data_IF_464818977230
#
_entry.id   IF_464818977230
#
_cell.length_a   1.000
_cell.length_b   1.000
_cell.length_c   1.000
_cell.angle_alpha   90.00
_cell.angle_beta   90.00
_cell.angle_gamma   90.00
#
_symmetry.space_group_name_H-M   'P 1'
#
loop_
_entity.id
_entity.type
_entity.pdbx_description
1 polymer ?
#
# COMPACT_ATOMS: atom_id res chain seq x y z
N UNK A 1 -40.32 41.61 62.36
CA UNK A 1 -41.23 41.07 61.73
C UNK A 1 -40.40 42.35 59.96
N UNK A 2 -40.01 41.51 59.00
CA UNK A 2 -40.34 41.92 57.21
C UNK A 2 -39.14 40.31 56.93
N UNK A 3 -39.78 39.68 56.37
CA UNK A 3 -39.29 38.28 55.75
C UNK A 3 -38.82 39.17 54.28
N UNK A 4 -37.34 38.48 54.22
CA UNK A 4 -37.15 38.34 52.39
C UNK A 4 -36.47 37.16 51.76
N UNK A 5 -37.39 36.57 50.82
CA UNK A 5 -37.16 35.14 50.10
C UNK A 5 -35.98 35.38 49.09
N UNK A 6 -35.38 34.24 49.03
CA UNK A 6 -34.22 33.82 48.44
C UNK A 6 -34.61 33.51 47.53
N UNK A 7 -33.67 33.89 46.22
CA UNK A 7 -34.28 33.32 44.12
C UNK A 7 -32.75 32.40 44.37
N UNK A 8 -33.51 31.14 44.38
CA UNK A 8 -32.13 30.03 43.51
C UNK A 8 -32.09 30.11 42.35
N UNK A 9 -30.81 30.77 41.85
CA UNK A 9 -30.40 30.46 40.24
C UNK A 9 -30.15 29.44 40.03
N UNK A 10 -30.76 28.14 39.25
CA UNK A 10 -30.09 27.09 38.48
C UNK A 10 -28.91 27.20 37.72
N UNK A 11 -28.27 26.82 38.04
CA UNK A 11 -26.87 26.78 37.12
C UNK A 11 -27.41 25.34 36.12
N UNK A 12 -27.74 25.51 35.09
CA UNK A 12 -28.10 24.10 34.27
C UNK A 12 -27.13 24.59 32.86
N UNK A 13 -26.44 23.59 32.60
CA UNK A 13 -26.12 22.80 31.46
C UNK A 13 -23.97 23.27 31.16
N UNK A 14 -23.44 22.70 31.86
CA UNK A 14 -22.13 22.49 31.14
C UNK A 14 -21.43 20.71 30.73
N UNK A 15 -22.18 19.72 31.17
CA UNK A 15 -22.10 18.64 31.28
C UNK A 15 -22.19 17.92 29.87
N UNK A 16 -22.57 18.39 28.66
CA UNK A 16 -22.68 17.61 27.84
C UNK A 16 -22.27 18.23 26.35
N UNK A 17 -21.15 19.33 26.43
CA UNK A 17 -20.53 19.98 25.42
C UNK A 17 -18.87 19.40 25.95
N UNK A 18 -18.34 18.51 27.36
CA UNK A 18 -17.45 18.35 27.42
C UNK A 18 -17.37 16.32 26.93
N UNK A 19 -18.30 15.82 27.41
CA UNK A 19 -18.38 14.78 26.59
C UNK A 19 -18.42 14.34 24.94
N UNK A 20 -18.64 15.34 24.46
CA UNK A 20 -18.89 15.22 22.56
C UNK A 20 -17.36 15.53 22.56
N UNK A 21 -16.56 16.63 23.31
CA UNK A 21 -15.37 16.76 22.62
C UNK A 21 -14.17 15.58 23.48
N UNK A 22 -14.67 15.12 24.43
CA UNK A 22 -13.97 13.84 24.95
C UNK A 22 -13.89 12.70 23.80
N UNK A 23 -15.54 12.16 23.57
CA UNK A 23 -15.47 11.03 22.18
C UNK A 23 -14.70 11.79 20.71
N UNK A 24 -15.06 12.75 20.46
CA UNK A 24 -14.05 13.92 19.41
C UNK A 24 -12.64 13.32 19.51
N UNK A 25 -12.36 13.60 20.60
CA UNK A 25 -10.48 13.20 20.79
C UNK A 25 -10.49 11.59 21.05
N UNK A 26 -11.25 10.57 21.54
CA UNK A 26 -10.86 9.40 21.50
C UNK A 26 -10.61 8.92 19.94
N UNK A 27 -11.22 9.81 19.17
CA UNK A 27 -11.78 8.87 17.61
C UNK A 27 -10.12 9.20 16.60
N UNK A 28 -9.64 10.66 17.72
CA UNK A 28 -8.35 10.90 16.83
C UNK A 28 -6.95 10.19 17.13
N UNK A 29 -7.05 9.24 18.14
CA UNK A 29 -5.74 8.62 18.27
C UNK A 29 -5.30 7.23 18.57
N UNK A 30 -6.19 6.83 17.60
CA UNK A 30 -5.74 5.16 17.01
C UNK A 30 -5.16 5.21 15.55
N UNK A 31 -3.80 5.08 15.72
CA UNK A 31 -3.32 5.00 14.11
C UNK A 31 -4.31 3.47 13.49
N UNK A 32 -4.38 3.26 12.44
CA UNK A 32 -4.81 2.29 11.88
C UNK A 32 -3.77 1.12 11.88
N UNK A 33 -4.55 -0.27 12.27
CA UNK A 33 -3.38 -1.33 12.45
C UNK A 33 -3.55 -2.48 11.49
N UNK A 34 -4.32 -1.95 10.51
CA UNK A 34 -4.97 -3.06 9.25
C UNK A 34 -5.20 -1.89 7.49
N UNK A 35 -5.35 -2.62 6.82
CA UNK A 35 -5.84 -1.99 5.40
C UNK A 35 -7.31 -1.37 5.31
N UNK A 36 -8.43 -2.21 6.07
CA UNK A 36 -9.46 -2.52 6.28
C UNK A 36 -9.79 -1.20 7.09
N UNK A 37 -8.73 -0.11 7.88
CA UNK A 37 -9.47 1.00 9.06
C UNK A 37 -8.65 1.78 8.32
N UNK A 38 -7.51 1.62 7.20
CA UNK A 38 -6.68 2.36 6.23
C UNK A 38 -7.85 3.27 5.15
N UNK A 39 -8.61 2.01 4.86
CA UNK A 39 -9.56 2.51 3.17
C UNK A 39 -11.10 2.90 4.11
N UNK A 40 -11.10 2.48 5.54
CA UNK A 40 -12.28 2.68 5.75
C UNK A 40 -13.96 1.48 5.70
N UNK A 41 -14.28 1.57 6.73
CA UNK A 41 -15.24 0.19 6.46
C UNK A 41 -16.29 0.70 5.44
N UNK A 42 -17.11 1.81 5.16
CA UNK A 42 -17.48 2.15 3.56
C UNK A 42 -17.26 1.15 2.67
N UNK A 43 -15.90 1.78 2.23
CA UNK A 43 -15.33 1.61 1.34
C UNK A 43 -14.72 0.06 0.88
N UNK A 44 -14.20 -0.21 2.39
CA UNK A 44 -14.29 -2.22 2.40
C UNK A 44 -15.09 -3.08 2.20
N UNK A 45 -16.29 -2.89 3.11
CA UNK A 45 -17.71 -3.20 2.23
C UNK A 45 -17.95 -3.64 0.73
N UNK A 46 -17.76 -2.14 0.10
CA UNK A 46 -17.92 -2.00 -1.10
C UNK A 46 -16.73 -3.23 -2.03
N UNK A 47 -15.73 -3.32 -1.73
CA UNK A 47 -14.91 -4.81 -2.26
C UNK A 47 -15.23 -5.72 -2.07
N UNK A 48 -15.22 -6.94 -3.71
CA UNK A 48 -15.45 -8.44 -3.54
C UNK A 48 -14.93 -9.14 -2.00
N UNK A 49 -15.43 -10.30 -1.84
CA UNK A 49 -15.16 -11.11 -0.79
C UNK A 49 -13.83 -11.30 -0.88
N UNK A 50 -13.38 -11.88 -2.33
CA UNK A 50 -11.86 -12.74 -2.39
C UNK A 50 -10.93 -11.43 -2.23
N UNK A 51 -11.03 -10.03 -2.80
CA UNK A 51 -10.51 -8.98 -2.48
C UNK A 51 -10.37 -9.24 -1.04
N UNK A 52 -11.13 -8.82 -0.26
CA UNK A 52 -11.02 -8.47 1.36
C UNK A 52 -10.55 -9.61 2.45
N UNK A 53 -10.59 -11.02 1.73
CA UNK A 53 -9.79 -12.00 2.22
C UNK A 53 -8.48 -11.77 1.95
N UNK A 54 -7.76 -11.61 0.87
CA UNK A 54 -6.53 -11.22 0.14
C UNK A 54 -5.98 -10.47 1.43
N UNK A 55 -6.54 -9.65 1.59
CA UNK A 55 -6.10 -7.97 2.36
C UNK A 55 -6.27 -8.35 3.87
N UNK A 56 -7.11 -8.64 4.01
CA UNK A 56 -7.83 -9.04 5.67
C UNK A 56 -6.52 -9.28 6.85
N UNK A 57 -6.05 -10.81 6.14
CA UNK A 57 -5.33 -11.55 7.23
C UNK A 57 -3.69 -11.92 6.67
N UNK A 58 -2.78 -11.17 7.77
CA UNK A 58 -1.48 -10.74 7.83
C UNK A 58 -0.97 -12.01 8.44
N UNK A 59 -1.62 -12.89 8.79
CA UNK A 59 -0.99 -13.78 9.88
C UNK A 59 -0.27 -14.92 9.06
N UNK A 60 -1.03 -15.58 7.73
CA UNK A 60 -0.70 -16.47 7.20
C UNK A 60 0.07 -16.16 5.90
N UNK A 61 0.39 -17.38 5.35
CA UNK A 61 1.48 -16.72 4.26
C UNK A 61 0.38 -17.98 3.13
N UNK A 62 0.47 -16.67 1.73
CA UNK A 62 -0.26 -17.50 0.70
C UNK A 62 0.33 -17.43 -0.62
N UNK A 63 0.48 -18.36 -1.55
CA UNK A 63 1.50 -18.46 -2.71
C UNK A 63 -0.22 -18.47 -3.87
N UNK A 64 0.26 -17.00 -4.71
CA UNK A 64 -0.72 -17.43 -5.74
C UNK A 64 0.25 -17.72 -7.07
N UNK A 65 0.04 -18.49 -7.84
CA UNK A 65 0.48 -18.83 -9.03
C UNK A 65 -0.17 -17.80 -10.37
N UNK A 66 0.14 -17.89 -11.26
CA UNK A 66 -0.16 -17.33 -12.56
C UNK A 66 0.76 -16.64 -13.76
N UNK A 67 0.17 -15.58 -14.22
CA UNK A 67 1.42 -14.95 -15.07
C UNK A 67 1.08 -13.93 -15.96
N UNK A 68 1.94 -12.85 -15.73
CA UNK A 68 1.64 -11.87 -16.36
C UNK A 68 1.40 -11.85 -18.14
N UNK A 69 0.36 -11.62 -18.04
CA UNK A 69 -0.39 -11.35 -19.96
C UNK A 69 1.26 -10.27 -20.59
N UNK A 70 1.69 -9.34 -19.80
CA UNK A 70 2.55 -8.50 -20.11
C UNK A 70 3.29 -7.76 -19.18
N UNK A 71 4.69 -7.64 -19.69
CA UNK A 71 5.30 -6.95 -19.11
C UNK A 71 6.33 -6.04 -19.98
N UNK A 72 5.77 -4.71 -19.60
CA UNK A 72 6.52 -3.63 -20.53
C UNK A 72 7.23 -2.43 -19.76
N UNK A 73 8.23 -2.09 -20.17
CA UNK A 73 9.56 -0.75 -19.84
C UNK A 73 9.68 -0.39 -21.41
N UNK A 74 9.50 1.49 -21.21
CA UNK A 74 9.87 2.15 -22.06
C UNK A 74 11.72 1.77 -21.56
N UNK A 75 12.04 2.47 -22.79
CA UNK A 75 13.86 2.16 -23.21
C UNK A 75 14.36 3.09 -21.82
N UNK A 76 13.69 4.13 -21.55
CA UNK A 76 14.24 4.70 -20.02
C UNK A 76 14.04 4.55 -19.01
N UNK A 77 12.70 3.42 -18.30
CA UNK A 77 12.21 3.24 -17.53
C UNK A 77 13.45 1.49 -17.62
N UNK A 78 13.80 0.78 -18.54
CA UNK A 78 14.74 0.04 -18.43
C UNK A 78 16.07 0.26 -18.21
N UNK A 79 16.42 1.46 -18.38
CA UNK A 79 17.59 1.89 -18.14
C UNK A 79 17.56 2.35 -15.75
N UNK A 80 15.95 2.77 -15.66
CA UNK A 80 15.79 2.78 -14.23
C UNK A 80 15.74 2.18 -13.34
N UNK A 81 15.00 0.51 -14.27
CA UNK A 81 14.84 -0.58 -13.88
C UNK A 81 16.03 -1.59 -13.61
N UNK A 82 17.51 -1.58 -14.55
CA UNK A 82 18.41 -1.92 -14.35
C UNK A 82 19.48 -1.12 -13.25
N UNK A 83 19.57 -0.02 -13.82
CA UNK A 83 19.90 0.55 -12.19
C UNK A 83 19.31 0.52 -10.97
N UNK A 84 18.60 0.36 -10.87
CA UNK A 84 17.50 0.14 -9.70
C UNK A 84 17.40 -1.13 -9.06
N UNK A 85 17.74 -2.17 -9.92
CA UNK A 85 18.74 -3.38 -9.37
C UNK A 85 19.60 -3.74 -8.72
N UNK A 86 20.40 -2.97 -8.64
CA UNK A 86 21.34 -2.60 -7.77
C UNK A 86 21.01 -2.64 -6.52
N UNK A 87 19.69 -1.83 -6.15
CA UNK A 87 19.64 -1.58 -4.65
C UNK A 87 18.26 -2.26 -4.38
N UNK A 88 17.76 -3.13 -5.39
CA UNK A 88 17.02 -4.89 -5.04
C UNK A 88 15.13 -4.12 -4.98
N UNK A 89 15.38 -3.37 -6.41
CA UNK A 89 13.86 -2.34 -6.06
C UNK A 89 12.78 -3.42 -6.99
N UNK A 90 11.72 -3.35 -6.73
CA UNK A 90 10.43 -4.32 -7.17
C UNK A 90 9.96 -3.72 -8.85
N UNK A 91 10.93 -3.48 -9.60
CA UNK A 91 11.00 -3.02 -10.96
C UNK A 91 11.58 -3.95 -12.07
N UNK A 92 11.16 -4.87 -12.43
CA UNK A 92 11.92 -5.92 -13.35
C UNK A 92 12.09 -5.55 -14.93
N UNK A 93 13.55 -4.97 -15.32
CA UNK A 93 14.33 -4.41 -16.52
C UNK A 93 13.58 -5.17 -17.90
N UNK A 94 13.07 -6.21 -17.59
CA UNK A 94 12.87 -6.92 -19.00
C UNK A 94 11.46 -6.86 -19.03
N UNK A 95 11.19 -6.87 -20.72
CA UNK A 95 10.38 -7.13 -21.26
C UNK A 95 9.51 -8.22 -21.44
N UNK A 96 8.13 -8.67 -21.56
CA UNK A 96 7.75 -9.71 -21.70
C UNK A 96 6.06 -9.95 -22.14
N UNK A 97 5.61 -11.00 -22.69
CA UNK A 97 4.37 -12.09 -22.61
C UNK A 97 4.38 -12.79 -21.87
N UNK A 98 2.85 -13.42 -21.63
CA UNK A 98 2.66 -14.13 -20.76
C UNK A 98 4.11 -15.01 -20.17
N UNK A 99 4.33 -14.05 -18.89
CA UNK A 99 5.37 -14.56 -18.23
C UNK A 99 5.13 -15.21 -17.05
N UNK A 100 5.43 -16.09 -16.78
CA UNK A 100 5.03 -17.42 -15.33
C UNK A 100 5.88 -16.69 -14.32
N UNK A 101 4.78 -16.37 -13.26
CA UNK A 101 4.83 -15.55 -11.80
C UNK A 101 4.47 -16.38 -10.93
N UNK A 102 5.25 -16.28 -10.11
CA UNK A 102 4.73 -16.98 -8.69
C UNK A 102 4.91 -15.70 -7.43
N UNK A 103 3.82 -15.19 -6.82
CA UNK A 103 3.59 -14.45 -5.22
C UNK A 103 3.58 -14.45 -4.49
N UNK A 104 4.58 -14.73 -3.33
CA UNK A 104 4.18 -15.17 -2.34
C UNK A 104 3.69 -14.16 -1.17
N UNK A 105 2.94 -13.96 -0.50
CA UNK A 105 2.41 -12.72 0.27
C UNK A 105 2.48 -13.46 1.51
N UNK A 106 3.10 -12.82 2.52
CA UNK A 106 3.00 -13.51 3.98
C UNK A 106 3.14 -12.29 4.91
N UNK A 107 3.19 -12.45 6.23
CA UNK A 107 3.54 -11.49 7.58
C UNK A 107 5.23 -11.30 7.35
N UNK A 108 5.57 -10.07 7.66
CA UNK A 108 6.63 -9.58 7.68
C UNK A 108 7.02 -8.80 9.16
N UNK A 109 7.43 -9.21 9.96
CA UNK A 109 8.01 -7.94 11.20
C UNK A 109 6.71 -7.13 11.26
N UNK A 110 6.36 -6.14 10.67
CA UNK A 110 5.58 -4.93 11.23
C UNK A 110 4.27 -5.05 10.43
N UNK A 111 4.81 -5.96 9.30
CA UNK A 111 3.51 -5.67 7.68
C UNK A 111 3.23 -7.01 6.78
N UNK A 112 3.27 -6.85 5.29
CA UNK A 112 2.44 -7.78 4.59
C UNK A 112 3.70 -7.72 3.51
N UNK A 113 4.84 -9.04 3.78
CA UNK A 113 5.78 -9.19 2.23
C UNK A 113 4.88 -9.45 1.22
N UNK A 114 5.03 -8.89 0.10
CA UNK A 114 5.22 -9.20 -1.36
C UNK A 114 6.21 -9.65 -1.88
N UNK A 115 6.55 -10.81 -2.34
CA UNK A 115 7.39 -11.87 -3.11
C UNK A 115 6.93 -12.28 -4.68
N UNK A 116 7.45 -11.66 -5.34
CA UNK A 116 7.17 -11.77 -7.00
C UNK A 116 8.29 -12.40 -7.43
N UNK A 117 8.17 -13.86 -8.07
CA UNK A 117 8.88 -14.46 -8.74
C UNK A 117 8.62 -14.36 -9.95
N UNK A 118 9.62 -13.88 -11.21
CA UNK A 118 9.03 -13.79 -12.94
C UNK A 118 9.72 -14.73 -13.06
N UNK A 119 9.52 -16.05 -14.21
CA UNK A 119 9.97 -16.71 -14.65
C UNK A 119 10.29 -16.74 -16.47
N UNK A 120 11.26 -16.12 -16.68
CA UNK A 120 12.02 -15.98 -18.01
C UNK A 120 12.26 -17.51 -18.73
N UNK A 121 12.06 -18.20 -19.29
CA UNK A 121 12.19 -19.43 -20.04
C UNK A 121 14.09 -19.54 -20.08
N UNK A 122 14.54 -18.16 -21.13
CA UNK A 122 16.04 -18.63 -21.21
C UNK A 122 16.52 -17.76 -20.05
N UNK A 123 16.43 -17.38 -19.02
CA UNK A 123 17.17 -16.53 -17.78
C UNK A 123 16.72 -17.08 -16.57
N UNK A 124 17.53 -16.95 -15.32
CA UNK A 124 17.00 -17.23 -13.82
C UNK A 124 15.83 -16.64 -13.57
N UNK A 125 15.48 -16.95 -12.30
CA UNK A 125 14.26 -16.27 -12.00
C UNK A 125 14.50 -14.80 -11.46
N UNK A 126 13.53 -13.76 -11.72
CA UNK A 126 13.89 -12.98 -10.62
C UNK A 126 13.03 -12.55 -9.73
N UNK A 127 13.74 -12.21 -8.95
CA UNK A 127 12.87 -11.81 -7.63
C UNK A 127 12.49 -10.29 -7.25
N UNK A 128 11.41 -9.88 -6.98
CA UNK A 128 11.00 -8.31 -6.43
C UNK A 128 10.39 -8.50 -5.45
N UNK A 129 10.78 -7.82 -4.42
CA UNK A 129 10.11 -8.10 -3.11
C UNK A 129 9.40 -6.14 -2.69
N UNK A 130 8.58 -6.19 -2.07
CA UNK A 130 8.45 -5.45 -0.94
C UNK A 130 7.16 -5.63 0.13
N UNK A 131 7.36 -4.79 1.03
CA UNK A 131 6.60 -4.67 2.48
C UNK A 131 5.52 -3.54 2.13
N UNK A 132 4.47 -3.99 2.83
CA UNK A 132 3.55 -3.02 3.09
C UNK A 132 3.35 -3.13 4.36
N UNK A 133 3.62 -1.68 4.73
CA UNK A 133 3.34 -1.24 6.59
C UNK A 133 2.55 -0.30 6.77
N UNK A 134 1.69 0.10 7.90
CA UNK A 134 1.35 1.43 8.17
C UNK A 134 1.61 2.26 8.63
N UNK A 135 2.33 3.10 9.11
CA UNK A 135 3.12 4.06 9.31
C UNK A 135 2.67 5.00 10.74
N UNK A 136 3.15 4.80 11.80
CA UNK A 136 3.17 5.57 12.71
C UNK A 136 1.65 6.90 12.65
N UNK A 137 1.62 7.36 11.71
CA UNK A 137 0.58 8.64 11.10
C UNK A 137 -0.55 7.88 10.77
N UNK A 138 -0.70 6.39 10.19
CA UNK A 138 -2.18 5.74 9.45
C UNK A 138 -1.11 5.32 8.03
N UNK A 139 -0.44 6.13 7.98
CA UNK A 139 -0.45 5.94 6.55
C UNK A 139 0.07 4.83 5.97
N UNK A 140 -0.29 4.95 4.51
CA UNK A 140 -0.30 2.88 4.17
C UNK A 140 1.47 3.04 3.34
N UNK A 141 2.53 2.63 3.13
CA UNK A 141 3.87 2.89 3.09
C UNK A 141 4.29 1.45 2.72
N UNK A 142 4.39 1.55 1.14
CA UNK A 142 5.63 0.52 1.17
C UNK A 142 7.16 0.55 0.75
N UNK A 143 7.74 -0.52 1.44
CA UNK A 143 9.10 -0.49 1.96
C UNK A 143 9.42 -0.86 0.98
N UNK A 144 10.51 -1.10 0.16
CA UNK A 144 11.23 -1.21 -0.99
C UNK A 144 12.67 -1.71 -0.40
N UNK A 145 13.61 -2.61 -1.09
CA UNK A 145 15.00 -2.81 -0.84
C UNK A 145 16.13 -1.42 -0.22
N UNK A 146 16.82 -1.41 0.06
CA UNK A 146 17.89 -0.07 0.39
C UNK A 146 16.95 0.83 1.08
N UNK A 147 15.80 0.52 1.65
CA UNK A 147 15.58 1.56 2.84
C UNK A 147 14.24 3.02 1.45
N UNK A 148 13.99 2.24 0.46
CA UNK A 148 13.56 3.06 -0.62
C UNK A 148 12.23 2.83 -0.35
N UNK A 149 11.07 3.58 0.39
CA UNK A 149 9.67 3.99 0.49
C UNK A 149 9.16 4.95 -0.53
N UNK A 150 7.55 4.05 -0.77
CA UNK A 150 6.62 4.80 -0.97
C UNK A 150 5.63 4.92 -0.03
N UNK A 151 4.87 6.24 -0.05
CA UNK A 151 3.82 6.51 0.75
C UNK A 151 2.54 6.09 -0.36
N UNK A 152 1.25 5.45 0.37
CA UNK A 152 0.69 5.03 -0.78
C UNK A 152 -1.08 5.41 -0.10
N UNK A 153 -1.61 6.42 -1.48
CA UNK A 153 -3.14 6.25 -1.13
C UNK A 153 -3.76 5.30 -1.47
N UNK A 154 -4.78 4.82 -0.63
CA UNK A 154 -5.57 3.59 -0.78
C UNK A 154 -6.62 3.66 -1.03
N UNK A 155 -7.95 3.54 -2.02
CA UNK A 155 -9.15 3.78 -2.43
C UNK A 155 -9.59 2.46 -2.83
N UNK A 156 -11.33 2.34 -3.00
CA UNK A 156 -12.01 1.51 -3.78
C UNK A 156 -12.67 2.27 -4.49
N UNK A 157 -12.79 1.81 -5.85
CA UNK A 157 -13.65 2.24 -7.27
C UNK A 157 -14.30 1.08 -7.93
N UNK A 158 -15.33 1.18 -8.45
CA UNK A 158 -16.30 -0.08 -8.75
C UNK A 158 -15.76 -2.02 -8.75
N UNK A 159 -15.72 -2.04 -7.36
CA UNK A 159 -14.88 -2.81 -6.59
C UNK A 159 -13.61 -3.34 -6.76
N UNK A 160 -13.07 -2.59 -7.34
CA UNK A 160 -11.49 -2.74 -7.72
C UNK A 160 -10.82 -1.75 -6.59
N UNK A 161 -9.86 -2.56 -6.26
CA UNK A 161 -9.05 -2.18 -5.14
C UNK A 161 -7.27 -1.11 -5.64
N UNK A 162 -7.29 -0.47 -5.54
CA UNK A 162 -6.91 0.78 -5.97
C UNK A 162 -5.48 1.32 -4.76
N UNK A 163 -4.03 1.52 -5.51
CA UNK A 163 -2.93 2.04 -4.29
C UNK A 163 -2.15 2.83 -5.66
N UNK A 164 -1.77 4.22 -5.29
CA UNK A 164 -1.38 5.10 -6.04
C UNK A 164 -0.08 5.69 -4.86
N UNK A 165 0.80 5.53 -5.52
CA UNK A 165 2.16 6.45 -4.98
C UNK A 165 1.95 7.96 -4.96
N UNK A 166 2.24 8.41 -3.17
CA UNK A 166 1.81 9.81 -3.17
C UNK A 166 3.53 10.28 -3.28
N UNK A 167 4.17 9.96 -2.70
CA UNK A 167 5.51 9.99 -2.81
C UNK A 167 6.47 9.25 -2.59
N UNK A 168 7.93 9.52 -2.84
CA UNK A 168 8.73 8.65 -2.77
C UNK A 168 10.20 9.24 -1.53
N UNK A 169 10.95 8.51 -0.73
CA UNK A 169 11.83 8.89 -0.08
C UNK A 169 12.64 7.67 0.67
N UNK A 170 13.89 8.34 1.08
CA UNK A 170 14.67 7.12 1.44
C UNK A 170 14.52 7.56 3.22
N UNK A 171 14.50 6.22 4.27
CA UNK A 171 14.05 6.11 5.73
C UNK A 171 15.53 6.04 5.88
N UNK A 172 16.42 6.81 6.08
CA UNK A 172 17.79 6.72 6.18
C UNK A 172 18.63 6.77 8.22
N UNK A 173 18.70 5.21 8.81
CA UNK A 173 18.83 5.05 9.92
C UNK A 173 20.15 6.20 10.34
N UNK A 174 20.59 6.73 10.65
CA UNK A 174 21.92 7.25 11.14
C UNK A 174 22.72 6.32 12.10
N UNK A 175 23.50 5.56 11.82
CA UNK A 175 24.57 4.84 12.41
C UNK A 175 24.88 5.40 14.01
N UNK A 176 25.09 4.85 14.94
CA UNK A 176 25.16 5.33 16.57
C UNK A 176 24.22 6.31 17.05
N UNK A 177 23.37 6.61 16.38
CA UNK A 177 22.06 7.73 16.72
C UNK A 177 20.45 6.63 16.28
N UNK A 178 19.39 6.98 16.81
CA UNK A 178 18.50 6.12 16.68
C UNK A 178 17.78 7.16 15.82
N UNK A 179 18.54 7.77 15.10
CA UNK A 179 17.59 9.40 14.26
C UNK A 179 17.39 8.15 13.09
N UNK A 180 16.09 8.41 12.75
CA UNK A 180 15.82 8.53 11.12
C UNK A 180 15.58 9.48 10.32
N UNK A 181 16.26 9.85 9.36
CA UNK A 181 16.36 11.03 8.44
C UNK A 181 15.24 10.48 7.03
N UNK A 182 14.42 11.38 6.69
CA UNK A 182 13.62 11.02 5.83
C UNK A 182 14.19 11.82 4.53
N UNK A 183 14.89 11.48 3.66
CA UNK A 183 15.08 12.08 2.06
C UNK A 183 13.82 12.42 1.02
N UNK A 184 12.85 13.28 1.18
CA UNK A 184 11.92 13.13 0.02
C UNK A 184 12.52 13.28 -1.22
N UNK A 185 12.27 12.30 -2.56
CA UNK A 185 12.93 12.36 -3.58
C UNK A 185 11.85 13.32 -4.33
N UNK A 186 11.95 14.95 -4.76
CA UNK A 186 11.27 15.39 -6.03
C UNK A 186 10.72 14.43 -7.24
N UNK A 187 9.48 14.99 -7.55
CA UNK A 187 8.94 14.19 -8.39
C UNK A 187 9.51 13.86 -9.46
N UNK A 188 10.43 14.92 -9.92
CA UNK A 188 11.69 15.04 -11.12
C UNK A 188 11.80 13.54 -10.71
N UNK A 189 12.78 13.70 -10.43
CA UNK A 189 13.36 12.43 -9.64
C UNK A 189 13.35 11.02 -9.25
N UNK A 190 11.81 10.50 -8.74
CA UNK A 190 11.66 10.08 -8.64
C UNK A 190 10.75 8.78 -9.67
N UNK A 191 10.76 7.58 -9.56
CA UNK A 191 10.41 6.82 -11.03
C UNK A 191 9.40 7.20 -11.56
N UNK A 192 8.51 7.78 -11.20
CA UNK A 192 6.91 8.10 -11.23
C UNK A 192 5.89 7.90 -10.20
N UNK A 193 4.78 8.56 -10.90
CA UNK A 193 3.43 7.71 -9.71
C UNK A 193 3.15 6.79 -10.59
N UNK A 194 3.65 5.76 -8.93
CA UNK A 194 2.83 4.03 -9.26
C UNK A 194 1.64 3.79 -9.17
N UNK A 195 0.54 3.46 -9.98
CA UNK A 195 -0.75 2.81 -9.63
C UNK A 195 -0.87 1.12 -10.03
N UNK A 196 -1.56 0.83 -8.94
CA UNK A 196 -1.37 -0.64 -8.67
C UNK A 196 -3.13 -0.56 -8.07
N UNK A 197 -4.27 -2.00 -9.02
CA UNK A 197 -4.92 -2.32 -9.57
C UNK A 197 -5.18 -3.63 -8.92
N UNK A 198 -5.96 -4.26 -8.07
CA UNK A 198 -6.50 -5.62 -7.61
C UNK A 198 -7.69 -6.05 -8.13
N UNK A 199 -8.23 -6.89 -8.81
CA UNK A 199 -9.15 -6.38 -9.62
C UNK A 199 -9.78 -8.03 -9.11
N UNK A 200 -11.40 -8.81 -8.73
CA UNK A 200 -11.57 -9.58 -8.17
C UNK A 200 -11.98 -10.45 -10.25
N UNK A 201 -11.40 -11.79 -10.17
CA UNK A 201 -12.42 -12.15 -11.31
C UNK A 201 -13.14 -13.43 -10.88
N UNK A 202 -13.56 -13.98 -12.06
CA UNK A 202 -13.92 -15.48 -11.37
C UNK A 202 -13.80 -16.71 -11.28
N UNK A 203 -13.95 -17.73 -10.17
CA UNK A 203 -13.31 -18.51 -10.23
C UNK A 203 -12.42 -18.71 -9.62
N UNK A 204 -12.27 -17.70 -8.65
CA UNK A 204 -10.43 -17.76 -7.60
C UNK A 204 -9.62 -16.45 -7.93
N UNK A 205 -10.06 -16.39 -9.39
CA UNK A 205 -8.76 -15.59 -10.11
C UNK A 205 -8.68 -14.14 -9.59
N UNK A 206 -7.52 -13.75 -10.03
CA UNK A 206 -7.87 -12.02 -9.82
C UNK A 206 -6.66 -11.36 -10.73
N UNK A 207 -6.83 -10.28 -10.84
CA UNK A 207 -5.72 -9.01 -11.97
C UNK A 207 -5.21 -8.72 -11.37
N UNK A 208 -3.97 -8.78 -11.55
CA UNK A 208 -3.28 -7.42 -10.89
C UNK A 208 -2.78 -6.43 -11.75
N UNK A 209 -2.74 -5.02 -11.80
CA UNK A 209 -2.42 -4.11 -13.01
C UNK A 209 -1.52 -3.35 -11.92
N UNK A 210 -0.24 -3.23 -13.09
CA UNK A 210 0.64 -1.83 -12.30
C UNK A 210 0.85 -1.28 -13.35
N UNK A 211 1.35 0.45 -13.13
CA UNK A 211 1.29 1.26 -14.31
C UNK A 211 2.21 2.73 -13.82
N UNK A 212 3.60 2.47 -14.07
CA UNK A 212 4.34 3.74 -13.44
C UNK A 212 4.25 4.51 -14.81
N UNK A 213 3.77 6.08 -13.95
CA UNK A 213 4.07 7.43 -15.09
C UNK A 213 5.08 8.14 -14.78
N UNK A 214 5.77 8.74 -15.23
CA UNK A 214 6.70 9.83 -15.07
C UNK A 214 6.20 11.37 -15.71
N UNK A 215 5.76 12.18 -15.16
CA UNK A 215 5.38 13.41 -15.37
C UNK A 215 6.11 13.93 -16.59
N UNK A 216 7.43 13.62 -17.08
CA UNK A 216 8.10 14.63 -18.54
C UNK A 216 8.21 12.85 -19.11
N UNK A 217 8.36 11.62 -18.75
CA UNK A 217 8.50 11.24 -20.06
C UNK A 217 7.46 9.98 -19.86
N UNK A 218 6.44 10.21 -19.62
CA UNK A 218 4.86 9.26 -19.94
C UNK A 218 5.04 8.21 -18.66
N UNK A 219 4.60 6.79 -19.68
CA UNK A 219 4.91 5.39 -18.92
C UNK A 219 6.60 5.38 -19.55
N UNK A 220 6.47 4.90 -17.69
CA UNK A 220 7.67 4.25 -17.58
C UNK A 220 7.94 2.60 -17.42
N UNK A 221 6.47 1.97 -16.51
CA UNK A 221 6.48 0.79 -16.66
C UNK A 221 5.09 0.71 -16.96
N UNK A 222 4.63 -0.76 -17.38
CA UNK A 222 3.41 -1.11 -17.16
C UNK A 222 3.43 -2.81 -17.41
N UNK A 223 2.77 -3.64 -16.41
CA UNK A 223 2.42 -4.98 -16.02
C UNK A 223 0.74 -5.29 -15.59
N UNK A 224 0.58 -6.57 -16.33
CA UNK A 224 -0.94 -6.60 -16.02
C UNK A 224 -0.72 -8.41 -15.73
N UNK A 225 -1.66 -8.88 -15.33
CA UNK A 225 -1.57 -10.21 -15.37
C UNK A 225 -2.16 -11.18 -14.13
N UNK A 226 -2.53 -12.42 -14.41
CA UNK A 226 -3.86 -13.38 -13.85
C UNK A 226 -3.16 -13.98 -12.76
N UNK A 227 -4.08 -14.06 -11.08
CA UNK A 227 -3.27 -15.03 -10.48
C UNK A 227 -4.41 -15.56 -9.92
N UNK A 228 -3.95 -17.16 -9.45
CA UNK A 228 -4.95 -17.57 -8.76
C UNK A 228 -4.30 -18.23 -7.47
N UNK A 229 -4.90 -18.40 -6.18
CA UNK A 229 -3.98 -19.15 -5.01
C UNK A 229 -3.75 -20.57 -5.31
N UNK A 230 -2.56 -21.21 -4.90
CA UNK A 230 -1.81 -22.15 -5.17
C UNK A 230 -2.47 -23.22 -4.17
N UNK A 231 -3.42 -24.40 -4.52
CA UNK A 231 -3.87 -24.98 -3.83
C UNK A 231 -5.42 -24.92 -3.27
N UNK A 232 -6.13 -24.28 -3.89
CA UNK A 232 -7.54 -24.09 -3.69
C UNK A 232 -8.10 -25.53 -4.45
#
# INVERSE_FOLDING_TARGET
>A
MSRTEGVEGGCFSDGRLLGRRQLIRQQRSRTPHSLKEVLGNSAWTRLPKAVRARFADTTHAVEYVGEFDIVRASPLGRIIAWACQAIGTPVVPRTGNNVPAIVHVGPSGRGMEWRREYRWPDHSPCLVRSTKVIGPDGTLVEELPAGLCMSLDVYEAAGTLHFVSRAYYFDIVIRGTQRRVRLVLPRWLSPGTTHVEHIDETDGWFRFTMTVTHPLFGEMFFQTGRFCASGG
#
